data_IF_428830812357
#
_entry.id   IF_428830812357
#
_cell.length_a   1.000
_cell.length_b   1.000
_cell.length_c   1.000
_cell.angle_alpha   90.00
_cell.angle_beta   90.00
_cell.angle_gamma   90.00
#
_symmetry.space_group_name_H-M   'P 1'
#
loop_
_entity.id
_entity.type
_entity.pdbx_description
1 polymer ?
#
# COMPACT_ATOMS: atom_id res chain seq x y z
N UNK A 1 40.79 25.37 -41.93
CA UNK A 1 40.79 24.81 -42.66
C UNK A 1 41.15 23.23 -41.86
N UNK A 2 40.93 22.44 -41.23
CA UNK A 2 39.60 21.55 -41.74
C UNK A 2 38.65 21.51 -40.77
N UNK A 3 37.58 20.95 -41.00
CA UNK A 3 35.96 20.81 -40.51
C UNK A 3 35.53 19.72 -40.28
N UNK A 4 34.86 18.93 -39.04
CA UNK A 4 33.65 18.50 -38.57
C UNK A 4 33.89 16.61 -37.97
N UNK A 5 33.12 16.13 -37.76
CA UNK A 5 31.73 16.54 -37.50
C UNK A 5 31.05 16.11 -35.63
N UNK A 6 29.68 16.59 -35.90
CA UNK A 6 28.58 16.61 -34.88
C UNK A 6 28.46 15.03 -34.61
N UNK A 7 28.02 14.59 -33.81
CA UNK A 7 26.71 13.74 -33.09
C UNK A 7 26.74 13.88 -31.43
N UNK A 8 25.79 14.06 -31.09
CA UNK A 8 24.24 13.87 -31.39
C UNK A 8 24.10 12.99 -30.53
N UNK A 9 23.15 13.24 -29.74
CA UNK A 9 21.81 12.48 -29.03
C UNK A 9 22.21 12.15 -27.07
N UNK A 10 21.48 12.49 -25.98
CA UNK A 10 20.06 13.05 -26.10
C UNK A 10 19.64 13.25 -24.76
N UNK A 11 19.20 15.17 -24.50
CA UNK A 11 18.69 15.35 -23.42
C UNK A 11 17.63 14.26 -22.70
N UNK A 12 18.48 14.14 -21.26
CA UNK A 12 17.24 13.28 -21.08
C UNK A 12 15.87 14.24 -20.24
N UNK A 13 15.09 14.31 -21.17
CA UNK A 13 14.31 15.45 -20.93
C UNK A 13 13.38 15.20 -19.80
N UNK A 14 13.04 15.90 -18.63
CA UNK A 14 12.50 16.19 -17.51
C UNK A 14 11.31 16.73 -18.38
N UNK A 15 10.34 15.95 -18.57
CA UNK A 15 9.06 16.18 -19.15
C UNK A 15 7.90 15.95 -17.29
N UNK A 16 8.44 16.82 -16.57
CA UNK A 16 6.82 17.12 -16.02
C UNK A 16 6.00 17.85 -16.91
N UNK A 17 4.74 17.43 -16.60
CA UNK A 17 4.18 17.87 -17.74
C UNK A 17 3.82 19.72 -17.28
N UNK A 18 4.31 20.53 -18.69
CA UNK A 18 4.49 21.74 -18.51
C UNK A 18 3.24 22.16 -18.56
N UNK A 19 2.27 22.87 -17.93
CA UNK A 19 0.92 23.35 -17.89
C UNK A 19 0.74 24.32 -18.83
N UNK A 20 1.60 24.30 -20.04
CA UNK A 20 1.36 25.09 -20.98
C UNK A 20 1.01 24.31 -22.48
N UNK A 21 1.59 22.79 -22.55
CA UNK A 21 1.03 21.99 -23.80
C UNK A 21 -0.75 21.79 -23.85
N UNK A 22 -0.88 22.54 -24.90
CA UNK A 22 -2.47 22.95 -25.59
C UNK A 22 -2.70 20.88 -25.49
N UNK A 23 -3.52 20.55 -24.45
CA UNK A 23 -4.31 19.00 -24.61
C UNK A 23 -5.12 19.16 -26.11
N UNK A 24 -4.36 18.24 -26.44
CA UNK A 24 -5.83 17.42 -27.61
C UNK A 24 -6.63 16.57 -27.11
N UNK A 25 -7.79 17.04 -27.06
CA UNK A 25 -9.12 16.20 -26.71
C UNK A 25 -9.03 14.69 -27.52
N UNK A 26 -8.50 14.29 -28.40
CA UNK A 26 -8.38 13.47 -29.50
C UNK A 26 -7.67 12.53 -28.91
N UNK A 27 -6.61 12.53 -28.04
CA UNK A 27 -5.76 11.73 -27.94
C UNK A 27 -5.77 11.32 -26.54
N UNK A 28 -6.16 9.50 -26.65
CA UNK A 28 -6.44 8.92 -25.32
C UNK A 28 -5.52 8.76 -24.08
N UNK A 29 -4.35 9.23 -24.37
CA UNK A 29 -3.57 9.34 -23.76
C UNK A 29 -3.09 10.82 -22.88
N UNK A 30 -3.26 11.71 -23.38
CA UNK A 30 -3.74 12.87 -23.37
C UNK A 30 -4.31 13.21 -21.00
N UNK A 31 -4.52 12.52 -20.88
CA UNK A 31 -5.27 12.75 -19.63
C UNK A 31 -4.68 11.71 -18.55
N UNK A 32 -3.54 10.48 -19.48
CA UNK A 32 -2.16 9.97 -18.20
C UNK A 32 -1.70 10.61 -17.51
N UNK A 33 -1.77 10.66 -16.23
CA UNK A 33 -0.70 11.61 -15.59
C UNK A 33 -0.89 12.84 -15.22
N UNK A 34 -2.10 13.25 -15.93
CA UNK A 34 -2.69 14.76 -15.55
C UNK A 34 -3.13 14.37 -13.95
N UNK A 35 -2.67 15.54 -13.29
CA UNK A 35 -3.35 16.14 -12.22
C UNK A 35 -4.48 16.07 -12.00
N UNK A 36 -5.44 15.16 -11.38
CA UNK A 36 -7.28 15.32 -11.69
C UNK A 36 -7.21 16.70 -10.55
N UNK A 37 -7.18 16.05 -9.04
CA UNK A 37 -7.50 16.44 -7.91
C UNK A 37 -6.57 16.53 -7.01
N UNK A 38 -6.89 17.52 -5.48
CA UNK A 38 -6.37 17.34 -4.26
C UNK A 38 -7.08 17.97 -3.50
N UNK A 39 -7.77 16.78 -2.66
CA UNK A 39 -8.78 17.22 -1.23
C UNK A 39 -8.48 17.00 0.01
N UNK A 40 -9.03 17.85 1.03
CA UNK A 40 -8.51 17.32 2.30
C UNK A 40 -7.23 17.84 2.91
N UNK A 41 -6.98 19.25 2.63
CA UNK A 41 -6.14 19.66 3.70
C UNK A 41 -6.15 19.90 5.49
N UNK A 42 -7.61 19.89 5.62
CA UNK A 42 -7.79 20.07 7.11
C UNK A 42 -8.34 19.18 7.74
N UNK A 43 -8.61 17.36 7.18
CA UNK A 43 -8.74 16.71 7.97
C UNK A 43 -7.91 15.36 8.05
N UNK A 44 -7.23 15.43 6.99
CA UNK A 44 -5.85 14.27 7.32
C UNK A 44 -4.93 15.32 8.27
N UNK A 45 -3.85 14.56 9.34
CA UNK A 45 -2.96 14.93 9.28
C UNK A 45 -1.52 14.34 9.24
N UNK A 46 -1.93 12.94 9.41
CA UNK A 46 -0.20 11.72 9.72
C UNK A 46 -0.94 10.51 8.79
N UNK A 47 -1.45 10.88 6.99
CA UNK A 47 -1.50 9.84 6.78
C UNK A 47 -0.48 9.04 6.33
N UNK A 48 -0.07 7.88 6.54
CA UNK A 48 0.48 6.85 6.51
C UNK A 48 0.25 5.18 5.87
N UNK A 49 -0.91 4.99 5.77
CA UNK A 49 -1.35 3.68 4.38
C UNK A 49 -2.55 4.35 3.80
N UNK A 50 -2.73 3.79 2.41
CA UNK A 50 -4.07 4.57 1.50
C UNK A 50 -4.23 2.91 1.02
N UNK A 51 -5.68 2.57 0.71
CA UNK A 51 -6.19 1.96 -0.80
C UNK A 51 -7.18 2.09 -1.19
N UNK A 52 -7.91 2.09 -2.08
CA UNK A 52 -9.23 1.61 -2.60
C UNK A 52 -9.71 0.26 -2.76
N UNK A 53 -11.55 0.22 -2.20
CA UNK A 53 -12.45 -0.72 -2.50
C UNK A 53 -12.84 -1.21 -3.87
N UNK A 54 -13.45 -1.94 -4.00
CA UNK A 54 -13.94 -2.25 -4.57
C UNK A 54 -15.20 -1.53 -5.63
N UNK A 55 -16.12 -0.43 -4.66
CA UNK A 55 -16.58 0.95 -4.97
C UNK A 55 -16.13 2.00 -5.11
N UNK A 56 -14.56 1.95 -5.35
CA UNK A 56 -13.83 3.56 -5.58
C UNK A 56 -13.82 4.16 -4.30
N UNK A 57 -13.84 3.70 -3.56
CA UNK A 57 -14.08 4.48 -1.93
C UNK A 57 -12.30 4.46 -1.47
N UNK A 58 -12.00 5.83 -1.24
CA UNK A 58 -10.54 5.62 -0.46
C UNK A 58 -10.40 5.68 1.15
N UNK A 59 -9.84 4.66 1.26
CA UNK A 59 -9.53 4.53 2.73
C UNK A 59 -7.84 4.89 3.17
N UNK A 60 -7.84 5.78 4.13
CA UNK A 60 -6.63 6.47 5.09
C UNK A 60 -6.38 5.92 6.40
N UNK A 61 -5.29 5.20 6.59
CA UNK A 61 -5.10 5.57 7.84
C UNK A 61 -4.26 5.84 8.17
N UNK A 62 -3.64 6.74 9.44
CA UNK A 62 -3.36 8.05 9.83
C UNK A 62 -2.79 7.43 11.36
N UNK A 63 -1.09 7.59 11.05
CA UNK A 63 -0.20 6.96 12.60
C UNK A 63 -0.35 7.40 13.89
N UNK A 64 -0.25 8.34 13.75
CA UNK A 64 0.07 9.35 15.10
C UNK A 64 -1.39 9.70 16.27
N UNK A 65 -2.24 9.45 15.31
CA UNK A 65 -3.73 9.98 15.88
C UNK A 65 -4.80 8.48 15.37
N UNK A 66 -4.00 7.81 15.05
CA UNK A 66 -4.54 6.58 15.26
C UNK A 66 -6.00 6.52 14.56
N UNK A 67 -6.66 6.98 13.28
CA UNK A 67 -7.44 7.39 12.56
C UNK A 67 -7.70 6.47 11.55
N UNK A 68 -8.95 6.24 11.22
CA UNK A 68 -8.78 5.74 9.44
C UNK A 68 -10.51 6.71 9.17
N UNK A 69 -9.90 7.46 7.65
CA UNK A 69 -10.90 8.20 7.23
C UNK A 69 -11.40 7.32 5.43
N UNK A 70 -12.32 7.39 5.42
CA UNK A 70 -12.60 6.71 4.55
C UNK A 70 -13.73 7.82 3.45
N UNK A 71 -13.23 8.18 2.46
CA UNK A 71 -13.81 8.98 1.04
C UNK A 71 -14.11 8.40 0.03
N UNK A 72 -15.40 9.28 -0.92
CA UNK A 72 -15.32 8.89 -2.03
C UNK A 72 -14.59 9.73 -3.45
N UNK A 73 -14.48 9.10 -4.81
CA UNK A 73 -13.08 9.38 -5.69
C UNK A 73 -13.42 10.78 -5.66
N UNK A 74 -14.49 11.38 -4.86
CA UNK A 74 -14.64 13.01 -5.55
C UNK A 74 -13.69 13.73 -4.08
N UNK A 75 -13.62 13.05 -2.97
CA UNK A 75 -13.04 13.96 -1.75
C UNK A 75 -13.91 14.02 -0.85
N UNK A 76 -15.06 13.93 -0.99
CA UNK A 76 -16.42 14.03 -0.07
C UNK A 76 -15.84 12.68 1.30
N UNK A 77 -15.75 13.49 2.47
CA UNK A 77 -15.70 12.32 3.74
C UNK A 77 -17.04 11.46 4.11
N UNK A 78 -16.86 10.09 3.93
CA UNK A 78 -17.73 9.11 4.41
C UNK A 78 -17.65 9.28 5.38
N UNK A 79 -16.72 8.76 6.01
CA UNK A 79 -16.22 7.93 7.08
C UNK A 79 -14.87 8.22 8.17
N UNK A 80 -15.22 9.30 9.33
CA UNK A 80 -14.31 9.04 10.23
C UNK A 80 -14.30 8.21 11.26
N UNK A 81 -13.31 7.20 11.93
CA UNK A 81 -13.19 7.10 13.21
C UNK A 81 -11.91 6.78 13.93
N UNK A 82 -11.85 6.66 15.47
CA UNK A 82 -10.87 6.52 16.05
C UNK A 82 -10.32 4.97 16.25
N UNK A 83 -9.32 4.53 16.09
CA UNK A 83 -8.61 3.62 16.56
C UNK A 83 -7.64 3.28 17.80
N UNK A 84 -7.48 4.60 18.15
CA UNK A 84 -6.49 4.78 19.30
C UNK A 84 -6.47 3.80 20.20
N UNK A 85 -6.83 3.12 20.89
CA UNK A 85 -7.74 1.78 21.53
C UNK A 85 -7.28 0.32 21.17
N UNK A 86 -6.88 0.12 20.39
CA UNK A 86 -6.65 -0.74 19.36
C UNK A 86 -5.21 -0.82 18.46
N UNK A 87 -5.18 0.35 18.07
CA UNK A 87 -3.67 0.21 17.15
C UNK A 87 -2.90 1.53 18.28
N UNK A 88 -1.09 0.73 17.97
CA UNK A 88 0.08 1.52 18.53
C UNK A 88 0.95 2.15 17.45
N UNK A 89 1.03 1.67 16.22
CA UNK A 89 2.01 1.80 14.98
C UNK A 89 1.51 1.17 13.52
N UNK A 90 0.27 1.72 13.08
CA UNK A 90 -0.70 1.45 11.79
C UNK A 90 0.57 1.83 10.52
N UNK A 91 0.80 0.93 9.75
CA UNK A 91 1.79 1.34 8.59
C UNK A 91 0.95 0.66 7.16
N UNK A 92 0.16 0.03 7.16
CA UNK A 92 -0.11 -0.22 6.08
C UNK A 92 -1.99 -0.84 5.52
N UNK A 93 -2.69 -0.57 5.13
CA UNK A 93 -3.90 -1.19 5.18
C UNK A 93 -4.75 -1.42 3.74
N UNK A 94 -5.65 -2.15 3.51
CA UNK A 94 -5.95 -3.26 2.59
C UNK A 94 -7.56 -3.65 3.11
N UNK A 95 -8.53 -3.56 1.81
CA UNK A 95 -10.43 -3.94 2.71
C UNK A 95 -10.46 -5.02 1.66
N UNK A 96 -11.42 -5.78 2.09
CA UNK A 96 -12.68 -6.73 0.86
C UNK A 96 -13.61 -6.38 1.01
N UNK A 97 -14.29 -6.92 0.33
CA UNK A 97 -15.68 -6.65 -0.63
C UNK A 97 -16.96 -7.03 0.70
N UNK A 98 -16.34 -7.16 2.03
CA UNK A 98 -17.60 -7.19 3.00
C UNK A 98 -17.58 -5.86 3.97
N UNK A 99 -16.99 -4.84 3.17
CA UNK A 99 -16.63 -3.95 4.30
C UNK A 99 -15.98 -3.80 5.55
N UNK A 100 -14.68 -4.63 5.53
CA UNK A 100 -13.48 -4.96 6.32
C UNK A 100 -12.44 -4.02 5.97
N UNK A 101 -11.58 -3.63 7.22
CA UNK A 101 -10.58 -2.82 6.61
C UNK A 101 -9.38 -3.76 7.69
N UNK A 102 -8.61 -3.90 7.21
CA UNK A 102 -7.18 -4.72 7.18
C UNK A 102 -6.12 -3.75 7.61
N UNK A 103 -5.49 -3.45 8.72
CA UNK A 103 -4.70 -2.44 9.07
C UNK A 103 -3.29 -3.80 9.78
N UNK A 104 -1.98 -3.32 9.43
CA UNK A 104 -1.28 -3.93 9.91
C UNK A 104 -0.41 -2.56 10.89
N UNK A 105 -0.09 -2.99 12.17
CA UNK A 105 -0.15 -2.25 13.15
C UNK A 105 1.51 -2.78 13.45
N UNK A 106 2.65 -2.43 13.20
CA UNK A 106 3.76 -3.05 13.35
C UNK A 106 4.73 -2.53 14.64
N UNK A 107 3.55 -2.11 15.76
CA UNK A 107 4.04 -2.46 16.70
C UNK A 107 3.16 -3.52 17.96
N UNK A 108 2.37 -3.46 17.52
CA UNK A 108 1.11 -4.91 17.66
C UNK A 108 1.52 -5.87 17.27
N UNK A 109 2.47 -6.36 16.47
CA UNK A 109 3.02 -7.40 15.89
C UNK A 109 1.73 -8.07 14.97
N UNK A 110 0.63 -7.56 14.44
CA UNK A 110 -0.54 -8.11 14.32
C UNK A 110 -1.05 -7.32 12.84
N UNK A 111 -1.93 -7.41 12.16
CA UNK A 111 -2.85 -6.73 11.46
C UNK A 111 -4.31 -6.96 12.29
N UNK A 112 -5.09 -5.81 12.54
CA UNK A 112 -6.18 -5.35 13.16
C UNK A 112 -7.35 -5.08 12.20
N UNK A 113 -8.34 -5.54 12.42
CA UNK A 113 -9.45 -5.64 11.62
C UNK A 113 -10.59 -4.66 12.06
N UNK A 114 -11.08 -3.93 10.92
CA UNK A 114 -12.30 -3.07 11.46
C UNK A 114 -13.25 -3.43 10.39
N UNK A 115 -14.45 -2.22 11.00
CA UNK A 115 -15.43 -2.53 9.96
C UNK A 115 -15.36 -1.43 9.54
N UNK A 116 -16.25 -0.80 8.53
CA UNK A 116 -16.46 0.57 8.02
C UNK A 116 -17.25 1.30 8.98
N UNK A 117 -17.92 0.89 9.96
CA UNK A 117 -18.63 1.63 11.07
C UNK A 117 -17.64 1.40 12.05
N UNK A 118 -16.55 1.75 11.85
CA UNK A 118 -15.04 1.55 12.57
C UNK A 118 -15.23 0.86 13.94
N UNK A 119 -16.00 -0.45 14.01
CA UNK A 119 -15.69 -1.30 15.41
C UNK A 119 -14.86 -1.95 14.65
N UNK A 120 -13.84 -2.79 16.18
CA UNK A 120 -12.91 -3.77 15.95
C UNK A 120 -13.66 -4.61 16.22
N UNK A 121 -13.47 -5.84 15.32
CA UNK A 121 -13.86 -6.98 14.30
C UNK A 121 -12.99 -8.40 15.24
N UNK A 122 -11.42 -8.38 14.59
CA UNK A 122 -10.65 -9.27 15.24
C UNK A 122 -9.06 -8.70 15.05
N UNK A 123 -8.28 -9.87 15.51
CA UNK A 123 -6.97 -9.78 15.27
C UNK A 123 -6.37 -10.70 13.95
N UNK A 124 -5.32 -10.79 13.39
CA UNK A 124 -4.83 -11.63 12.64
C UNK A 124 -3.36 -11.69 12.99
N UNK A 125 -2.61 -12.95 12.87
CA UNK A 125 -1.54 -12.70 13.25
C UNK A 125 -0.89 -12.38 14.65
N UNK A 126 0.11 -12.41 15.41
CA UNK A 126 0.73 -11.68 16.62
C UNK A 126 2.01 -12.01 16.78
N UNK A 127 2.19 -11.59 18.06
CA UNK A 127 4.07 -11.92 18.59
C UNK A 127 4.45 -13.11 18.08
N UNK A 128 5.39 -12.92 17.87
CA UNK A 128 6.18 -14.39 17.39
C UNK A 128 5.71 -14.92 16.47
N UNK A 129 4.53 -14.76 15.33
CA UNK A 129 4.33 -14.94 14.35
C UNK A 129 4.21 -14.12 12.93
N UNK A 130 3.91 -12.94 13.01
CA UNK A 130 4.37 -11.36 12.29
C UNK A 130 4.72 -10.36 13.00
N UNK A 131 6.22 -10.48 13.46
CA UNK A 131 6.53 -9.61 14.24
C UNK A 131 7.06 -8.44 13.77
N UNK A 132 6.71 -7.17 13.87
CA UNK A 132 6.99 -5.99 13.58
C UNK A 132 6.57 -6.15 12.26
N UNK A 133 5.18 -6.30 11.68
CA UNK A 133 4.93 -6.23 9.97
C UNK A 133 4.87 -4.81 9.21
N UNK A 134 5.30 -4.77 8.17
CA UNK A 134 5.81 -3.50 7.41
C UNK A 134 4.41 -3.43 6.26
N UNK A 135 3.37 -4.33 6.09
CA UNK A 135 2.70 -3.97 5.60
C UNK A 135 1.64 -5.83 5.43
N UNK A 136 0.50 -5.11 5.07
CA UNK A 136 -0.56 -5.83 4.62
C UNK A 136 -1.04 -6.01 3.28
N UNK A 137 -1.78 -7.24 2.53
CA UNK A 137 -2.22 -7.26 1.55
C UNK A 137 -3.44 -8.49 1.41
N UNK A 138 -4.40 -8.51 0.42
CA UNK A 138 -5.58 -9.54 0.19
C UNK A 138 -5.11 -10.29 -1.21
N UNK A 139 -4.60 -11.47 -1.48
CA UNK A 139 -4.30 -11.49 -2.80
C UNK A 139 -6.44 -12.13 -3.68
N UNK A 140 -6.00 -12.70 -4.53
CA UNK A 140 -7.82 -12.73 -5.61
C UNK A 140 -8.37 -14.12 -4.71
N UNK A 141 -7.39 -14.88 -4.00
CA UNK A 141 -8.72 -15.42 -2.80
C UNK A 141 -9.08 -15.30 -1.71
N UNK A 142 -8.73 -13.91 -1.61
CA UNK A 142 -8.89 -13.34 -0.62
C UNK A 142 -8.05 -13.52 0.63
N UNK A 143 -6.83 -14.41 0.93
CA UNK A 143 -6.05 -14.97 1.92
C UNK A 143 -5.24 -13.15 2.06
N UNK A 144 -5.28 -13.32 3.51
CA UNK A 144 -4.64 -12.23 4.55
C UNK A 144 -3.00 -12.74 4.13
N UNK A 145 -2.02 -11.36 3.20
CA UNK A 145 -0.03 -11.44 3.07
C UNK A 145 -0.35 -10.20 4.47
N UNK A 146 0.45 -11.33 5.84
CA UNK A 146 1.39 -10.03 6.49
C UNK A 146 2.49 -10.18 6.33
N UNK A 147 3.60 -9.16 6.05
CA UNK A 147 4.59 -9.27 5.37
C UNK A 147 5.58 -8.33 6.72
N UNK A 148 6.53 -8.84 7.00
CA UNK A 148 7.96 -8.25 8.07
C UNK A 148 8.92 -8.03 7.37
N UNK A 149 10.28 -7.74 8.21
CA UNK A 149 11.28 -7.51 7.68
C UNK A 149 12.03 -7.38 9.22
N UNK A 150 11.83 -8.52 10.44
CA UNK A 150 12.25 -8.08 11.71
C UNK A 150 14.07 -8.58 11.99
N UNK A 151 14.29 -9.71 10.62
CA UNK A 151 15.27 -10.76 11.06
C UNK A 151 15.46 -10.66 9.31
N UNK A 152 15.06 -11.89 8.60
CA UNK A 152 14.54 -11.84 6.82
C UNK A 152 13.28 -11.38 6.70
N UNK A 153 13.41 -11.50 5.58
CA UNK A 153 12.05 -11.15 4.78
C UNK A 153 11.11 -12.21 5.35
N UNK A 154 9.86 -11.80 6.04
CA UNK A 154 8.82 -12.84 6.17
C UNK A 154 7.71 -12.63 5.21
N UNK A 155 6.69 -13.61 5.07
CA UNK A 155 5.72 -13.46 4.46
C UNK A 155 4.60 -14.77 4.64
N UNK A 156 4.00 -14.01 5.78
CA UNK A 156 2.85 -15.07 6.40
C UNK A 156 1.64 -15.17 5.68
N UNK A 157 0.53 -16.28 5.69
CA UNK A 157 -0.23 -16.05 4.94
C UNK A 157 -1.37 -16.88 5.89
N UNK A 158 -2.86 -16.01 6.07
CA UNK A 158 -3.54 -16.13 6.60
C UNK A 158 -5.32 -16.38 5.90
N UNK A 159 -6.10 -16.83 6.43
CA UNK A 159 -7.32 -16.91 6.14
C UNK A 159 -7.60 -15.34 6.33
N UNK A 160 -8.99 -14.91 5.90
CA UNK A 160 -9.48 -13.57 6.54
C UNK A 160 -9.92 -13.68 8.31
N UNK A 161 -10.39 -15.17 8.50
CA UNK A 161 -11.12 -15.15 9.87
C UNK A 161 -9.81 -15.74 11.00
N UNK A 162 -8.66 -15.48 10.15
CA UNK A 162 -6.96 -15.74 11.26
C UNK A 162 -6.57 -17.31 10.91
N UNK A 163 -7.46 -17.41 10.75
CA UNK A 163 -6.14 -19.37 10.65
C UNK A 163 -4.98 -19.12 9.86
N UNK A 164 -3.63 -19.24 10.35
CA UNK A 164 -2.77 -19.66 9.35
C UNK A 164 -2.72 -20.56 8.67
N UNK A 165 -1.92 -19.91 7.22
CA UNK A 165 -2.38 -20.75 5.84
C UNK A 165 -0.86 -21.76 5.92
N UNK A 166 0.19 -20.30 5.56
CA UNK A 166 1.34 -20.58 5.35
C UNK A 166 2.35 -19.51 5.73
N UNK A 167 3.42 -19.80 5.49
CA UNK A 167 4.91 -19.31 6.26
C UNK A 167 6.14 -19.23 5.39
N UNK A 168 6.70 -18.03 4.62
CA UNK A 168 7.52 -18.04 3.72
C UNK A 168 8.76 -17.50 4.34
N UNK A 169 9.86 -17.40 4.68
CA UNK A 169 11.38 -16.54 4.78
C UNK A 169 12.43 -16.25 3.38
N UNK A 170 12.01 -15.54 3.73
CA UNK A 170 13.38 -14.69 2.78
C UNK A 170 14.95 -15.84 2.77
N UNK A 171 15.72 -15.94 2.07
CA UNK A 171 17.59 -16.29 2.17
C UNK A 171 18.46 -15.68 2.17
N UNK A 172 17.76 -14.23 1.84
CA UNK A 172 18.48 -13.13 2.04
C UNK A 172 18.18 -12.21 3.11
N UNK A 173 18.72 -11.16 3.42
CA UNK A 173 18.20 -9.38 4.57
C UNK A 173 18.08 -8.49 3.89
N UNK A 174 17.06 -7.86 4.02
CA UNK A 174 16.79 -6.36 3.07
C UNK A 174 17.38 -5.62 4.04
N UNK A 175 17.19 -4.47 3.38
CA UNK A 175 17.59 -2.91 3.98
C UNK A 175 15.77 -3.25 4.43
N UNK A 176 15.87 -1.48 5.35
CA UNK A 176 14.52 -1.30 5.97
C UNK A 176 13.52 -1.55 4.80
N UNK A 177 12.40 -2.26 4.47
CA UNK A 177 11.20 -2.08 4.07
C UNK A 177 10.21 -1.12 3.91
N UNK A 178 10.00 -0.59 2.86
CA UNK A 178 8.72 0.66 2.86
C UNK A 178 6.98 0.07 3.04
N UNK A 179 7.42 -0.68 1.77
CA UNK A 179 5.84 -0.93 1.26
C UNK A 179 6.09 -1.82 0.88
N UNK A 180 4.85 -3.01 0.23
CA UNK A 180 4.63 -4.34 -0.57
C UNK A 180 3.35 -4.16 -1.24
N UNK A 181 3.03 -4.54 -2.39
CA UNK A 181 2.19 -5.05 -3.01
C UNK A 181 1.82 -6.33 -3.46
N UNK A 182 0.94 -6.75 -3.44
CA UNK A 182 0.13 -7.78 -3.84
C UNK A 182 0.13 -7.74 -5.52
N UNK A 183 0.52 -8.65 -5.99
CA UNK A 183 0.20 -8.86 -7.64
C UNK A 183 -0.75 -10.37 -7.67
N UNK A 184 -1.40 -9.94 -8.66
CA UNK A 184 -1.72 -11.43 -8.91
C UNK A 184 -1.09 -12.42 -9.63
N UNK A 185 -1.40 -13.92 -9.45
CA UNK A 185 -0.41 -15.05 -9.97
C UNK A 185 0.24 -15.37 -8.77
N UNK A 186 -0.02 -14.92 -7.44
CA UNK A 186 0.59 -16.00 -6.59
C UNK A 186 2.07 -14.38 -6.14
N UNK A 187 2.52 -13.82 -6.23
CA UNK A 187 3.57 -12.66 -6.27
C UNK A 187 3.44 -11.43 -5.35
N UNK A 188 4.26 -10.93 -4.85
CA UNK A 188 4.53 -9.64 -4.62
C UNK A 188 5.32 -8.48 -4.72
N UNK A 189 5.51 -7.64 -4.69
CA UNK A 189 6.65 -6.67 -4.62
C UNK A 189 6.89 -5.86 -3.59
N UNK A 190 7.96 -6.02 -3.22
CA UNK A 190 9.04 -5.37 -1.89
C UNK A 190 9.67 -3.65 -2.60
N UNK A 191 9.52 -3.07 -1.64
CA UNK A 191 10.03 -1.40 -1.79
C UNK A 191 10.88 -1.88 -1.09
N UNK A 192 12.12 -1.57 -0.81
CA UNK A 192 13.38 -1.26 0.04
C UNK A 192 13.99 -0.18 -0.16
N UNK A 193 14.93 0.48 1.18
CA UNK A 193 15.70 1.79 1.55
C UNK A 193 16.93 0.90 0.59
N UNK A 194 17.66 0.21 0.08
CA UNK A 194 18.60 0.29 -0.68
C UNK A 194 18.08 0.53 -2.19
N UNK A 195 17.34 1.35 -2.95
CA UNK A 195 17.14 2.15 -3.85
C UNK A 195 16.27 0.66 -4.84
N UNK A 196 15.96 -0.19 -4.63
CA UNK A 196 15.06 -1.68 -5.15
C UNK A 196 13.81 -1.98 -5.04
N UNK A 197 13.25 -2.71 -6.09
CA UNK A 197 12.37 -3.39 -5.99
C UNK A 197 12.63 -4.91 -6.10
N UNK A 198 12.04 -6.08 -5.20
CA UNK A 198 12.16 -7.01 -5.46
C UNK A 198 10.75 -8.01 -5.54
N UNK A 199 10.68 -9.07 -6.64
CA UNK A 199 10.10 -9.48 -6.70
C UNK A 199 9.62 -11.19 -5.94
N UNK A 200 9.04 -11.60 -5.22
CA UNK A 200 8.44 -12.72 -4.54
C UNK A 200 7.34 -13.35 -4.84
N UNK A 201 7.68 -14.78 -5.44
CA UNK A 201 6.24 -15.41 -5.42
C UNK A 201 6.35 -16.35 -4.23
N UNK A 202 4.69 -16.48 -3.78
CA UNK A 202 4.77 -17.25 -2.63
C UNK A 202 3.38 -17.96 -3.02
N UNK A 203 2.84 -18.32 -4.13
CA UNK A 203 2.25 -19.56 -4.60
C UNK A 203 3.01 -20.41 -5.61
N UNK A 204 2.66 -21.67 -5.93
CA UNK A 204 2.95 -21.91 -6.94
C UNK A 204 2.22 -22.05 -8.20
N UNK A 205 2.59 -21.67 -9.67
CA UNK A 205 1.66 -21.75 -10.69
C UNK A 205 0.63 -22.86 -10.65
#
# INVERSE_FOLDING_TARGET
MVSEPECGGESHDRRFCDSRALSNPSDPYDHCGQFTRRFDANVLEHPRGICVDNKGRIIVVECKVTRVAIFDMFGNLLQKFSCFRHLDFPNGVCTNDREEIFISDNRAHCVKVFSYSGEFVREIGGEGITNYPIGVGLNSAGDVLIADNHNNFNLTLFTQEGAMLSALESRVKHAQCFDMAVMDEGCLVLASKDYRLYLYRYSPD
#
